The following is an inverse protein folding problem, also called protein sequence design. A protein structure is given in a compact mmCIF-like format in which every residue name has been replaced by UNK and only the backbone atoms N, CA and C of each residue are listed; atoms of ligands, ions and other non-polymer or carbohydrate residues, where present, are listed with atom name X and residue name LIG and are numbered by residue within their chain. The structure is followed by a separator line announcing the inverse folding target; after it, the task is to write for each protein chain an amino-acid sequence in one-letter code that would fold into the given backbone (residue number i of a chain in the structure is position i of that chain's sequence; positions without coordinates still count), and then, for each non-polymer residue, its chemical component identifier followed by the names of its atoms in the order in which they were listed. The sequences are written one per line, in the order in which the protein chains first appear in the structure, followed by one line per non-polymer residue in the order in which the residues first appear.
data_IF_241478852783
#
_entry.id   IF_241478852783
#
_cell.length_a   1.000
_cell.length_b   1.000
_cell.length_c   1.000
_cell.angle_alpha   90.00
_cell.angle_beta   90.00
_cell.angle_gamma   90.00
#
_symmetry.space_group_name_H-M   'P 1'
#
loop_
_entity.id
_entity.type
_entity.pdbx_description
1 polymer ?
#
# COMPACT_ATOMS: atom_id res chain seq x y z
N UNK A 1 -21.83 -2.68 40.41
CA UNK A 1 -20.93 -3.40 39.52
C UNK A 1 -19.76 -2.94 38.52
N UNK A 2 -18.71 -3.70 38.80
CA UNK A 2 -17.55 -3.27 37.77
C UNK A 2 -17.72 -3.66 36.42
N UNK A 3 -17.43 -2.98 35.29
CA UNK A 3 -17.59 -3.35 34.14
C UNK A 3 -16.48 -4.54 34.24
N UNK A 4 -17.18 -5.47 33.65
CA UNK A 4 -16.68 -6.78 33.41
C UNK A 4 -15.58 -6.94 31.93
N UNK A 5 -15.82 -5.75 31.28
CA UNK A 5 -15.27 -5.60 29.80
C UNK A 5 -14.72 -3.78 30.07
N UNK A 6 -13.65 -3.57 29.46
CA UNK A 6 -13.25 -2.39 28.77
C UNK A 6 -13.34 -2.34 27.22
N UNK A 7 -14.00 -1.29 26.77
CA UNK A 7 -14.04 -0.88 25.26
C UNK A 7 -12.60 -0.47 25.18
N UNK A 8 -11.93 -0.63 23.70
CA UNK A 8 -10.82 0.01 23.52
C UNK A 8 -11.28 0.17 21.99
N UNK A 9 -10.07 1.09 21.39
CA UNK A 9 -10.18 1.60 19.64
C UNK A 9 -8.47 0.94 19.63
N UNK A 10 -8.86 0.06 18.51
CA UNK A 10 -7.38 -0.49 17.94
C UNK A 10 -7.63 0.48 16.90
N UNK A 11 -6.11 1.44 16.33
CA UNK A 11 -6.03 2.61 15.73
C UNK A 11 -4.82 2.04 14.98
N UNK A 12 -4.27 1.93 13.27
CA UNK A 12 -3.60 1.80 12.55
C UNK A 12 -3.42 3.22 11.79
N UNK A 13 -2.60 4.04 12.06
CA UNK A 13 -2.01 5.18 11.31
C UNK A 13 -1.71 4.84 9.95
N UNK A 14 -2.04 5.50 9.03
CA UNK A 14 -1.67 5.76 7.83
C UNK A 14 -0.62 6.76 7.26
N UNK A 15 0.53 6.96 7.08
CA UNK A 15 1.35 7.49 6.45
C UNK A 15 1.19 7.97 4.99
N UNK A 16 1.07 9.12 4.28
CA UNK A 16 1.68 9.50 3.28
C UNK A 16 0.13 9.17 2.17
N UNK A 17 -0.66 9.53 3.26
CA UNK A 17 -2.11 9.43 2.79
C UNK A 17 -3.26 10.16 3.10
N UNK A 18 -3.81 10.94 2.28
CA UNK A 18 -5.06 12.15 2.26
C UNK A 18 -6.11 11.71 1.28
N UNK A 19 -7.21 12.02 1.80
CA UNK A 19 -8.39 12.01 1.34
C UNK A 19 -8.96 13.04 0.53
N UNK A 20 -9.81 13.00 -0.46
CA UNK A 20 -10.40 14.67 -1.08
C UNK A 20 -11.31 14.55 0.17
N UNK A 21 -11.97 16.22 -0.29
CA UNK A 21 -12.71 16.52 0.67
C UNK A 21 -14.44 16.40 0.60
N UNK A 22 -14.57 16.01 1.80
CA UNK A 22 -16.67 15.46 1.92
C UNK A 22 -16.13 13.61 1.71
N UNK A 23 -14.94 13.05 2.19
CA UNK A 23 -14.51 11.90 2.80
C UNK A 23 -14.37 12.14 4.18
N UNK A 24 -15.53 10.95 5.04
CA UNK A 24 -15.58 12.03 6.38
C UNK A 24 -14.70 10.62 7.21
N UNK A 25 -15.55 9.01 6.52
CA UNK A 25 -15.41 7.45 7.12
C UNK A 25 -15.58 7.01 5.77
N UNK A 26 -14.74 5.79 5.44
CA UNK A 26 -14.92 4.62 4.67
C UNK A 26 -14.93 3.48 5.56
N UNK A 27 -16.46 2.67 5.81
CA UNK A 27 -16.57 1.78 6.25
C UNK A 27 -16.42 -0.03 5.05
N UNK A 28 -14.95 -0.61 5.73
CA UNK A 28 -14.72 -1.65 4.84
C UNK A 28 -16.03 -2.94 4.77
N UNK A 29 -15.45 -4.02 4.13
CA UNK A 29 -16.55 -4.83 4.04
C UNK A 29 -16.50 -5.78 5.78
N UNK A 30 -15.38 -6.19 6.44
CA UNK A 30 -15.38 -6.56 7.35
C UNK A 30 -15.69 -5.65 8.25
N UNK A 31 -16.12 -4.35 8.53
CA UNK A 31 -16.67 -3.79 9.72
C UNK A 31 -15.61 -2.76 9.93
N UNK A 32 -14.36 -2.71 9.80
CA UNK A 32 -13.50 -2.14 9.97
C UNK A 32 -13.72 -0.34 9.20
N UNK A 33 -13.07 0.74 9.85
CA UNK A 33 -13.16 2.09 9.39
C UNK A 33 -11.84 3.06 9.26
N UNK A 34 -11.63 3.08 7.86
CA UNK A 34 -10.76 4.22 7.76
C UNK A 34 -11.80 5.24 8.37
N UNK A 35 -10.74 6.45 8.59
CA UNK A 35 -11.29 7.38 8.77
C UNK A 35 -10.19 8.26 9.77
N UNK A 36 -10.48 9.80 9.82
CA UNK A 36 -9.40 10.75 10.50
C UNK A 36 -9.28 10.48 11.91
N UNK A 37 -8.63 10.37 12.40
CA UNK A 37 -8.12 10.54 13.49
C UNK A 37 -8.29 11.73 14.74
N UNK A 38 -8.86 11.43 15.90
CA UNK A 38 -9.39 12.45 16.96
C UNK A 38 -7.85 13.05 17.37
N UNK A 39 -7.51 14.07 17.38
CA UNK A 39 -6.07 14.84 18.33
C UNK A 39 -5.51 13.71 19.53
N UNK A 40 -6.48 13.06 20.10
CA UNK A 40 -6.05 11.82 21.27
C UNK A 40 -5.41 11.29 20.56
N UNK A 41 -6.06 10.62 19.48
CA UNK A 41 -5.60 9.46 18.38
C UNK A 41 -3.96 9.90 18.10
N UNK A 42 -4.19 10.94 17.44
CA UNK A 42 -2.86 11.76 17.20
C UNK A 42 -1.70 11.73 18.07
N UNK A 43 -2.44 12.32 19.41
CA UNK A 43 -1.06 12.52 20.09
C UNK A 43 -0.67 11.25 20.70
N UNK A 44 -1.50 10.08 21.04
CA UNK A 44 -1.45 8.70 21.18
C UNK A 44 -0.05 8.60 20.11
N UNK A 45 -0.78 8.44 18.75
CA UNK A 45 0.17 7.73 17.29
C UNK A 45 1.67 8.36 17.67
N UNK A 46 1.89 10.10 17.77
CA UNK A 46 3.17 10.68 18.10
C UNK A 46 3.74 10.39 19.38
N UNK A 47 3.09 9.92 20.57
CA UNK A 47 4.27 9.46 21.38
C UNK A 47 4.61 8.44 21.02
N UNK A 48 3.99 7.40 20.51
CA UNK A 48 5.00 5.97 19.73
C UNK A 48 6.15 6.23 18.95
N UNK A 49 5.53 7.27 17.91
CA UNK A 49 6.70 6.98 16.68
C UNK A 49 7.97 8.46 17.20
N UNK A 50 7.52 9.29 18.10
CA UNK A 50 8.58 9.74 19.25
C UNK A 50 9.74 8.59 19.68
N UNK A 51 10.13 7.93 19.30
CA UNK A 51 11.27 6.77 19.65
C UNK A 51 11.89 7.99 19.74
N UNK A 52 13.03 8.43 20.63
CA UNK A 52 14.02 9.05 20.96
C UNK A 52 14.96 8.67 20.02
N UNK A 53 15.87 8.98 18.79
CA UNK A 53 16.32 8.65 18.39
C UNK A 53 17.38 10.23 18.73
N UNK A 54 18.03 9.04 20.03
CA UNK A 54 19.17 9.92 21.35
C UNK A 54 20.22 9.10 20.14
N UNK A 55 20.66 10.16 18.57
CA UNK A 55 21.62 9.71 18.00
C UNK A 55 22.31 11.45 17.57
N UNK A 56 23.20 11.59 18.39
CA UNK A 56 24.03 12.89 18.39
C UNK A 56 23.32 14.53 17.53
N UNK A 57 23.47 15.54 18.92
CA UNK A 57 23.31 16.52 18.95
C UNK A 57 22.15 17.31 17.91
N UNK A 58 21.19 17.52 18.59
CA UNK A 58 20.30 18.52 18.95
C UNK A 58 18.41 17.48 18.65
N UNK A 59 17.79 18.53 19.17
CA UNK A 59 16.10 18.23 19.24
C UNK A 59 15.81 18.46 17.50
N UNK A 60 15.63 17.14 17.02
CA UNK A 60 15.32 17.11 15.34
C UNK A 60 13.40 17.34 15.77
N UNK A 61 13.39 18.81 15.67
CA UNK A 61 11.33 18.62 15.74
C UNK A 61 11.32 17.95 14.42
N UNK A 62 10.94 16.75 14.45
CA UNK A 62 10.15 15.99 13.78
C UNK A 62 9.13 16.80 12.95
N UNK A 63 8.71 17.56 12.07
CA UNK A 63 7.93 17.85 11.50
C UNK A 63 6.14 17.44 12.16
N UNK A 64 5.98 17.44 12.76
CA UNK A 64 4.61 16.28 12.92
C UNK A 64 3.53 16.74 12.24
N UNK A 65 3.44 18.00 11.47
CA UNK A 65 2.34 18.84 10.99
C UNK A 65 2.01 18.13 9.57
N UNK A 66 2.56 16.77 9.09
CA UNK A 66 2.37 15.85 7.68
C UNK A 66 2.29 14.49 8.19
N UNK A 67 1.93 14.24 9.29
CA UNK A 67 1.44 12.83 9.61
C UNK A 67 -0.06 12.27 10.57
N UNK A 68 -0.15 11.62 9.79
CA UNK A 68 -1.40 10.91 10.15
C UNK A 68 -2.60 11.39 10.60
N UNK A 69 -3.41 12.23 10.38
CA UNK A 69 -4.54 12.49 9.88
C UNK A 69 -5.71 10.88 9.46
N UNK A 70 -5.45 10.74 9.15
CA UNK A 70 -6.07 9.00 9.06
C UNK A 70 -5.73 7.66 9.35
N UNK A 71 -6.76 6.88 10.00
CA UNK A 71 -6.21 5.62 10.32
C UNK A 71 -6.86 4.75 10.15
N UNK A 72 -6.89 3.27 10.39
CA UNK A 72 -7.96 1.86 10.12
C UNK A 72 -8.30 2.09 11.51
N UNK A 73 -9.37 1.85 11.93
CA UNK A 73 -9.83 1.87 13.25
C UNK A 73 -10.94 0.52 13.59
N UNK A 74 -10.61 -0.25 14.54
CA UNK A 74 -11.85 -1.10 15.40
C UNK A 74 -11.83 -1.06 16.63
N UNK A 75 -13.29 -0.45 17.02
CA UNK A 75 -13.58 -1.10 18.04
C UNK A 75 -13.77 -2.24 18.69
N UNK A 76 -12.93 -2.46 20.27
CA UNK A 76 -12.77 -3.89 21.00
C UNK A 76 -12.83 -3.68 22.01
N UNK A 77 -13.57 -4.88 22.99
CA UNK A 77 -14.04 -5.15 23.90
C UNK A 77 -12.93 -6.11 24.40
N UNK A 78 -12.41 -6.07 25.12
CA UNK A 78 -11.84 -6.49 26.55
C UNK A 78 -11.72 -6.84 27.68
N UNK A 79 -11.81 -7.77 28.42
CA UNK A 79 -12.17 -8.47 29.48
C UNK A 79 -11.14 -7.66 30.45
N UNK A 80 -11.84 -7.07 31.46
CA UNK A 80 -11.02 -6.48 32.45
C UNK A 80 -11.00 -7.24 33.85
N UNK A 81 -9.29 -7.02 33.61
CA UNK A 81 -8.49 -8.60 35.11
C UNK A 81 -8.55 -6.81 35.91
N UNK A 82 -9.19 -7.64 37.17
CA UNK A 82 -8.42 -7.00 38.67
C UNK A 82 -7.25 -6.71 38.28
N UNK A 83 -7.03 -5.30 39.07
CA UNK A 83 -5.48 -5.07 39.48
C UNK A 83 -4.64 -5.79 40.19
N UNK A 84 -5.39 -7.60 40.86
CA UNK A 84 -4.48 -8.00 41.45
C UNK A 84 -4.16 -9.17 40.74
N UNK A 85 -4.55 -9.63 39.82
CA UNK A 85 -4.64 -11.14 38.56
C UNK A 85 -3.86 -10.51 37.73
N UNK A 86 -3.03 -9.18 37.25
CA UNK A 86 -2.21 -8.87 36.23
C UNK A 86 -0.83 -10.08 35.98
N UNK A 87 -1.22 -11.05 35.04
CA UNK A 87 0.27 -12.03 34.94
C UNK A 87 1.09 -10.73 34.45
N UNK A 88 2.07 -11.40 34.40
CA UNK A 88 3.02 -10.56 33.62
C UNK A 88 3.31 -9.85 32.80
N UNK A 89 2.46 -10.44 31.57
CA UNK A 89 1.84 -9.99 30.47
C UNK A 89 0.46 -10.31 30.51
N UNK A 90 -0.15 -9.32 30.20
CA UNK A 90 -1.28 -10.29 29.36
C UNK A 90 -1.09 -10.45 27.97
N UNK A 91 -1.63 -12.40 27.93
CA UNK A 91 -1.58 -12.53 26.23
C UNK A 91 -2.76 -11.52 25.96
N UNK A 92 -2.25 -10.32 25.08
CA UNK A 92 -3.20 -9.83 24.51
C UNK A 92 -3.80 -11.14 23.78
N UNK A 93 -5.09 -10.89 23.51
CA UNK A 93 -5.86 -11.41 21.96
C UNK A 93 -5.46 -10.82 21.27
N UNK A 94 -5.03 -11.79 19.97
CA UNK A 94 -5.00 -11.04 19.01
C UNK A 94 -3.89 -9.17 18.53
N UNK A 95 -2.91 -9.45 19.85
CA UNK A 95 -2.11 -8.17 19.05
C UNK A 95 -1.75 -7.80 17.95
N UNK A 96 -2.09 -9.12 16.63
CA UNK A 96 -2.16 -8.84 15.34
C UNK A 96 -3.47 -9.15 14.90
N UNK A 97 -4.46 -8.86 15.15
CA UNK A 97 -5.47 -8.80 14.34
C UNK A 97 -5.69 -7.50 13.26
N UNK A 98 -5.23 -6.12 13.38
CA UNK A 98 -5.16 -5.42 12.83
C UNK A 98 -4.27 -5.19 11.65
N UNK A 99 -2.82 -6.60 11.65
CA UNK A 99 -1.67 -6.05 11.22
C UNK A 99 -2.37 -6.52 9.15
N UNK A 100 -3.02 -7.83 9.41
CA UNK A 100 -2.91 -8.29 7.98
C UNK A 100 -4.27 -7.30 7.48
N UNK A 101 -5.33 -6.94 7.71
CA UNK A 101 -6.31 -5.63 7.19
C UNK A 101 -5.50 -4.60 7.09
N UNK A 102 -4.55 -3.83 8.04
CA UNK A 102 -4.16 -2.90 7.77
C UNK A 102 -2.85 -2.97 6.07
N UNK A 103 -2.56 -4.18 6.09
CA UNK A 103 -1.50 -4.59 5.15
C UNK A 103 -2.56 -4.74 3.58
N UNK A 104 -3.50 -5.25 3.84
CA UNK A 104 -4.55 -5.40 2.63
C UNK A 104 -5.24 -3.47 2.40
N UNK A 105 -5.45 -3.24 2.96
CA UNK A 105 -5.47 -1.52 2.67
C UNK A 105 -5.07 -0.97 2.07
N UNK A 106 -3.33 -0.80 2.63
CA UNK A 106 -2.59 -0.57 2.21
C UNK A 106 -2.27 -0.89 0.71
N UNK A 107 -2.76 -2.00 0.57
CA UNK A 107 -2.67 -2.59 -0.76
C UNK A 107 -3.49 -2.28 -1.85
N UNK A 108 -4.39 -2.30 -1.75
CA UNK A 108 -5.75 -1.72 -2.28
C UNK A 108 -5.71 -0.20 -2.61
N UNK A 109 -5.37 0.65 -1.54
CA UNK A 109 -5.28 1.83 -2.20
C UNK A 109 -4.19 2.28 -2.82
N UNK A 110 -3.01 1.57 -2.79
CA UNK A 110 -1.95 1.99 -3.91
C UNK A 110 -2.52 1.10 -5.00
N UNK A 111 -3.37 -0.39 -5.13
CA UNK A 111 -4.10 -0.87 -6.49
C UNK A 111 -4.65 0.12 -6.91
N UNK A 112 -5.87 1.17 -6.46
CA UNK A 112 -6.73 2.03 -6.75
C UNK A 112 -6.49 3.68 -6.98
N UNK A 113 -5.64 4.04 -6.10
CA UNK A 113 -5.04 5.42 -6.01
C UNK A 113 -4.16 5.72 -6.32
N UNK A 114 -2.66 4.79 -6.38
CA UNK A 114 -1.09 4.66 -6.22
C UNK A 114 -0.97 5.83 -5.15
N UNK A 115 0.73 6.16 -5.45
CA UNK A 115 1.24 6.58 -4.26
C UNK A 115 1.89 5.40 -3.11
N UNK A 116 2.35 6.44 -1.88
CA UNK A 116 3.50 5.44 -1.74
C UNK A 116 2.77 5.14 0.25
N UNK A 117 1.58 5.17 0.42
CA UNK A 117 0.93 5.34 1.54
C UNK A 117 1.63 3.91 1.87
N UNK A 118 1.76 4.50 3.07
CA UNK A 118 1.98 3.04 4.22
C UNK A 118 1.34 3.21 5.52
N UNK A 119 1.30 1.52 6.40
CA UNK A 119 0.81 1.88 7.99
C UNK A 119 2.05 1.11 8.35
N UNK A 120 2.31 1.85 9.51
CA UNK A 120 3.36 1.22 10.85
C UNK A 120 3.51 0.58 11.76
N UNK A 121 1.88 0.99 12.77
CA UNK A 121 2.01 0.62 13.79
C UNK A 121 0.70 0.37 14.55
N UNK A 122 0.12 -0.22 14.78
CA UNK A 122 -1.34 -0.34 15.66
C UNK A 122 -1.14 -0.24 17.25
N UNK A 123 -1.76 1.06 17.40
CA UNK A 123 -2.04 1.07 18.62
C UNK A 123 -3.36 0.97 19.38
N UNK A 124 -3.40 1.13 20.87
CA UNK A 124 -4.87 0.84 21.45
C UNK A 124 -4.93 2.19 22.41
N UNK A 125 -5.95 2.79 21.90
CA UNK A 125 -6.74 3.73 22.73
C UNK A 125 -7.96 3.35 23.62
N UNK A 126 -7.99 4.27 24.76
CA UNK A 126 -9.46 4.23 25.64
C UNK A 126 -10.12 5.06 24.63
N UNK A 127 -11.60 4.84 24.28
CA UNK A 127 -12.40 5.74 23.72
C UNK A 127 -12.55 6.99 24.13
N UNK A 128 -12.57 6.79 25.61
CA UNK A 128 -13.23 7.81 26.44
C UNK A 128 -12.12 8.40 27.39
N UNK A 129 -11.11 7.91 27.30
CA UNK A 129 -9.79 8.50 28.39
C UNK A 129 -9.11 9.65 28.08
N UNK A 130 -9.05 10.82 29.16
CA UNK A 130 -8.02 11.44 28.98
C UNK A 130 -6.62 11.22 29.30
N UNK A 131 -6.15 10.04 29.31
CA UNK A 131 -4.74 9.67 29.57
C UNK A 131 -3.66 9.83 27.79
N UNK A 132 -3.31 11.02 27.61
CA UNK A 132 -2.05 11.77 26.74
C UNK A 132 -1.28 9.91 26.20
N UNK A 133 -1.30 8.72 27.00
CA UNK A 133 -0.39 7.82 26.36
C UNK A 133 -1.17 6.36 26.14
N UNK A 134 -1.50 6.03 25.05
CA UNK A 134 -1.60 5.15 24.87
C UNK A 134 -1.28 4.05 25.34
N UNK A 135 -2.19 2.74 25.54
CA UNK A 135 -1.40 1.58 26.34
C UNK A 135 -0.50 1.21 25.29
N UNK A 136 0.20 1.27 24.45
CA UNK A 136 1.50 0.72 24.15
C UNK A 136 1.29 0.37 23.03
N UNK A 137 2.67 0.17 22.01
CA UNK A 137 2.20 -0.57 20.16
C UNK A 137 2.15 -2.09 20.89
N UNK A 138 0.91 -2.56 20.15
CA UNK A 138 0.36 -3.78 20.04
C UNK A 138 0.62 -4.53 19.08
N UNK A 139 1.56 -4.19 17.71
CA UNK A 139 2.17 -4.75 16.89
C UNK A 139 2.56 -4.05 16.56
N UNK A 140 4.07 -4.06 15.45
CA UNK A 140 4.79 -3.48 14.27
C UNK A 140 4.31 -4.19 13.16
N UNK A 141 3.56 -3.71 12.03
CA UNK A 141 3.53 -4.04 11.05
C UNK A 141 5.26 -4.01 10.44
N UNK A 142 5.15 -5.18 10.51
CA UNK A 142 7.11 -5.67 9.56
C UNK A 142 7.08 -4.41 8.44
N UNK A 143 8.30 -4.19 8.51
CA UNK A 143 9.00 -2.94 8.59
C UNK A 143 8.52 -2.44 7.10
N UNK A 144 7.45 -2.02 6.89
CA UNK A 144 7.12 -1.72 5.15
C UNK A 144 8.44 -1.08 5.28
N UNK A 145 8.98 -0.67 3.74
CA UNK A 145 9.88 0.46 3.43
C UNK A 145 9.50 1.79 3.59
N UNK A 146 9.95 2.68 3.79
CA UNK A 146 9.98 3.92 3.97
C UNK A 146 9.10 4.50 2.85
N UNK A 147 8.11 5.29 3.59
CA UNK A 147 7.01 6.03 2.09
C UNK A 147 7.72 7.74 1.58
N UNK A 148 7.29 7.53 0.15
CA UNK A 148 7.84 8.74 -0.27
C UNK A 148 6.68 9.97 -0.36
N UNK A 149 7.19 10.99 0.92
CA UNK A 149 6.20 12.12 1.17
C UNK A 149 5.90 13.01 -0.02
N UNK A 150 6.71 12.49 -1.20
CA UNK A 150 6.23 13.55 -2.17
C UNK A 150 5.23 12.91 -3.13
N UNK A 151 5.15 11.96 -2.95
CA UNK A 151 4.20 10.50 -3.67
C UNK A 151 3.05 10.33 -2.96
N UNK A 152 2.68 11.33 -2.10
CA UNK A 152 1.22 10.90 -1.55
C UNK A 152 -0.04 9.81 -2.15
N UNK A 153 -0.84 9.12 -1.40
CA UNK A 153 -1.67 8.60 -1.66
C UNK A 153 -2.71 9.39 -1.53
N UNK A 154 -3.67 9.81 -2.76
CA UNK A 154 -4.89 10.48 -2.49
C UNK A 154 -6.13 10.10 -3.04
N UNK A 155 -7.02 9.86 -1.88
CA UNK A 155 -8.76 8.94 -2.57
C UNK A 155 -9.35 9.85 -2.75
N UNK A 156 -9.71 9.36 -4.03
CA UNK A 156 -10.86 10.40 -4.52
C UNK A 156 -12.53 9.73 -4.29
N UNK A 157 -13.25 10.29 -3.93
CA UNK A 157 -14.49 9.86 -3.79
C UNK A 157 -14.86 9.11 -4.75
N UNK A 158 -14.87 9.36 -5.89
CA UNK A 158 -15.12 8.29 -6.93
C UNK A 158 -14.19 6.74 -7.00
N UNK A 159 -13.18 6.50 -6.08
CA UNK A 159 -11.94 5.64 -5.74
C UNK A 159 -13.02 5.01 -4.40
N UNK A 160 -13.54 5.12 -4.28
CA UNK A 160 -14.18 4.41 -2.52
C UNK A 160 -14.32 3.17 -2.92
N UNK A 161 -15.34 3.01 -3.89
CA UNK A 161 -15.94 1.43 -3.60
C UNK A 161 -15.05 0.91 -4.96
N UNK A 162 -14.11 1.49 -5.32
CA UNK A 162 -13.20 0.64 -5.88
C UNK A 162 -12.39 -0.13 -4.85
N UNK A 163 -12.00 0.74 -4.14
CA UNK A 163 -10.95 0.19 -2.73
C UNK A 163 -11.78 -0.74 -2.04
N UNK A 164 -13.16 -0.47 -1.85
CA UNK A 164 -13.94 -1.79 -0.76
C UNK A 164 -13.64 -3.15 -1.76
N UNK A 165 -13.98 -3.04 -2.53
CA UNK A 165 -14.17 -4.17 -3.82
C UNK A 165 -12.54 -4.99 -4.07
N UNK A 166 -11.52 -4.04 -4.29
CA UNK A 166 -9.97 -4.56 -4.13
C UNK A 166 -9.54 -4.86 -2.57
N UNK A 167 -10.23 -4.43 -1.52
CA UNK A 167 -10.15 -4.89 -0.38
C UNK A 167 -10.89 -6.05 -0.20
N UNK A 168 -11.84 -6.78 -0.41
CA UNK A 168 -12.59 -7.79 -0.40
C UNK A 168 -12.00 -8.91 -1.09
N UNK A 169 -12.01 -8.20 -2.61
CA UNK A 169 -11.05 -9.56 -3.28
C UNK A 169 -9.50 -9.90 -2.66
N UNK A 170 -8.87 -9.09 -2.03
CA UNK A 170 -7.67 -9.29 -1.39
C UNK A 170 -7.35 -10.49 -0.13
N UNK A 171 -8.76 -10.15 0.44
CA UNK A 171 -8.78 -11.71 1.58
C UNK A 171 -9.68 -12.64 0.78
N UNK A 172 -9.86 -12.82 -0.20
CA UNK A 172 -10.52 -14.15 -1.23
C UNK A 172 -9.67 -14.90 -1.00
N UNK A 173 -9.93 -16.23 -0.53
CA UNK A 173 -9.39 -17.11 -0.67
C UNK A 173 -8.49 -17.86 -1.87
N UNK A 174 -9.18 -18.07 -2.82
CA UNK A 174 -8.26 -18.05 -3.81
C UNK A 174 -6.90 -17.15 -4.24
N UNK A 175 -7.54 -15.99 -4.32
CA UNK A 175 -6.21 -15.03 -4.42
C UNK A 175 -5.04 -14.88 -3.19
N UNK A 176 -5.52 -15.52 -2.09
CA UNK A 176 -4.43 -15.57 -1.15
C UNK A 176 -3.86 -16.88 -1.06
N UNK A 177 -4.36 -18.18 -1.39
CA UNK A 177 -3.26 -18.95 -2.26
C UNK A 177 -2.43 -18.46 -3.42
N UNK A 178 -2.73 -17.86 -3.88
CA UNK A 178 -1.72 -17.63 -5.24
C UNK A 178 -0.58 -17.27 -5.13
N UNK A 179 0.31 -17.95 -5.33
CA UNK A 179 1.92 -17.48 -4.82
C UNK A 179 2.32 -16.21 -5.78
N UNK A 180 1.71 -16.56 -7.33
CA UNK A 180 2.37 -15.50 -8.30
C UNK A 180 1.31 -14.25 -7.59
N UNK A 181 0.09 -13.99 -7.78
CA UNK A 181 -0.79 -12.85 -7.57
C UNK A 181 0.11 -12.40 -6.05
N UNK A 182 0.46 -13.36 -4.88
CA UNK A 182 1.12 -12.33 -3.75
C UNK A 182 2.17 -12.05 -4.44
N UNK A 183 3.20 -12.61 -5.07
CA UNK A 183 4.77 -12.30 -5.52
C UNK A 183 4.71 -10.76 -6.34
N UNK A 184 3.20 -10.99 -7.23
CA UNK A 184 3.73 -9.61 -7.75
C UNK A 184 2.88 -8.65 -7.14
N UNK A 185 1.44 -8.63 -5.89
CA UNK A 185 1.18 -7.41 -5.06
C UNK A 185 2.67 -7.46 -4.58
N UNK A 186 3.40 -8.24 -4.11
CA UNK A 186 4.38 -7.55 -2.91
C UNK A 186 5.36 -6.95 -3.90
N UNK A 187 5.81 -7.46 -4.90
CA UNK A 187 6.59 -6.67 -5.84
C UNK A 187 6.38 -4.93 -6.23
N UNK A 188 4.75 -4.72 -6.35
CA UNK A 188 4.12 -3.79 -6.73
C UNK A 188 4.06 -2.46 -5.21
N UNK A 189 4.03 -2.97 -4.00
CA UNK A 189 4.30 -2.83 -3.06
C UNK A 189 5.88 -2.14 -2.92
N UNK A 190 6.69 -2.71 -2.65
CA UNK A 190 7.89 -2.68 -2.59
C UNK A 190 7.85 -1.41 -3.56
N UNK A 191 7.86 -1.48 -4.84
CA UNK A 191 8.33 -0.46 -6.26
C UNK A 191 7.41 0.96 -5.40
N UNK A 192 6.30 0.75 -4.97
CA UNK A 192 5.99 2.03 -4.64
C UNK A 192 6.24 2.47 -3.23
N UNK A 193 7.20 2.17 -2.55
CA UNK A 193 8.34 2.50 -1.46
C UNK A 193 9.38 3.12 -1.76
N UNK A 194 10.25 2.94 -2.91
CA UNK A 194 11.47 3.30 -3.21
C UNK A 194 10.97 4.70 -3.99
N UNK A 195 12.16 5.64 -3.54
CA UNK A 195 12.48 6.69 -4.10
C UNK A 195 12.92 6.62 -5.23
N UNK A 196 13.66 5.82 -5.33
CA UNK A 196 14.64 5.91 -6.72
C UNK A 196 13.61 5.43 -8.20
N UNK A 197 13.39 5.98 -8.80
CA UNK A 197 12.92 5.52 -10.41
C UNK A 197 13.44 4.47 -10.78
N UNK A 198 14.97 4.10 -11.00
CA UNK A 198 15.34 3.24 -11.27
C UNK A 198 15.03 1.87 -10.34
N UNK A 199 15.20 1.72 -9.20
CA UNK A 199 14.88 0.51 -8.48
C UNK A 199 13.39 0.01 -8.85
N UNK A 200 12.42 1.32 -8.66
CA UNK A 200 10.93 0.89 -8.69
C UNK A 200 11.18 0.53 -10.06
N UNK A 201 11.61 0.93 -10.54
CA UNK A 201 11.30 0.44 -12.58
C UNK A 201 11.53 -1.32 -12.49
N UNK A 202 12.71 -1.32 -11.72
CA UNK A 202 12.99 -2.59 -11.13
C UNK A 202 12.47 -3.75 -10.71
N UNK A 203 11.24 -3.25 -9.82
CA UNK A 203 10.60 -4.10 -9.09
C UNK A 203 9.48 -4.51 -10.31
N UNK A 204 8.92 -3.07 -10.53
CA UNK A 204 7.66 -3.06 -11.53
C UNK A 204 7.81 -4.22 -13.10
N UNK A 205 8.78 -4.18 -13.19
CA UNK A 205 9.49 -5.16 -14.54
C UNK A 205 9.53 -6.24 -13.89
N UNK A 206 9.68 -6.58 -12.92
CA UNK A 206 9.65 -7.87 -11.82
C UNK A 206 7.85 -8.14 -11.84
N UNK A 207 7.29 -7.82 -11.29
CA UNK A 207 6.26 -7.64 -11.39
C UNK A 207 5.64 -8.13 -11.95
N UNK A 208 5.24 -7.61 -13.53
CA UNK A 208 5.32 -7.60 -15.38
C UNK A 208 5.30 -9.31 -15.54
N UNK A 209 6.58 -9.31 -15.39
CA UNK A 209 7.53 -10.83 -15.83
C UNK A 209 6.25 -12.11 -14.88
N UNK A 210 6.20 -11.63 -13.12
CA UNK A 210 5.31 -12.56 -12.70
C UNK A 210 4.27 -12.88 -13.10
N UNK A 211 3.38 -11.79 -13.25
CA UNK A 211 2.03 -11.49 -13.98
C UNK A 211 1.48 -11.92 -15.45
N UNK A 212 2.89 -11.83 -16.18
CA UNK A 212 2.18 -12.29 -17.41
C UNK A 212 3.17 -13.21 -18.23
N UNK A 213 4.34 -14.19 -17.34
CA UNK A 213 5.35 -15.19 -17.38
C UNK A 213 4.89 -16.31 -17.17
N UNK A 214 5.04 -15.90 -15.08
CA UNK A 214 4.90 -16.48 -14.30
C UNK A 214 3.46 -17.43 -13.78
N UNK A 215 3.25 -16.71 -14.13
CA UNK A 215 1.11 -16.74 -13.49
C UNK A 215 0.87 -17.61 -14.99
N UNK A 216 0.97 -17.29 -15.80
CA UNK A 216 0.42 -18.15 -17.01
C UNK A 216 0.96 -19.52 -16.96
N UNK A 217 2.45 -19.94 -16.55
CA UNK A 217 2.72 -20.96 -16.54
C UNK A 217 3.87 -20.73 -18.13
N UNK A 218 3.95 -20.00 -18.65
CA UNK A 218 5.35 -19.29 -20.07
C UNK A 218 6.39 -19.46 -19.72
N UNK A 219 7.13 -20.59 -20.23
CA UNK A 219 8.31 -20.95 -20.08
C UNK A 219 9.52 -19.35 -20.20
N UNK A 220 10.29 -19.14 -19.35
CA UNK A 220 11.07 -17.56 -19.32
C UNK A 220 12.33 -17.97 -20.01
N UNK A 221 11.66 -17.41 -21.25
CA UNK A 221 12.99 -17.77 -22.10
C UNK A 221 13.51 -16.09 -22.88
N UNK A 222 14.73 -15.87 -23.47
CA UNK A 222 14.75 -14.87 -24.07
C UNK A 222 13.46 -14.01 -24.71
N UNK A 223 12.21 -14.76 -24.77
CA UNK A 223 11.21 -13.57 -25.18
C UNK A 223 10.40 -13.16 -24.18
N UNK A 224 10.79 -12.86 -23.18
CA UNK A 224 10.21 -12.53 -21.68
C UNK A 224 9.38 -10.74 -22.09
N UNK A 225 10.27 -10.43 -22.50
CA UNK A 225 9.70 -8.96 -23.17
C UNK A 225 8.20 -8.86 -24.21
N UNK A 226 8.39 -9.76 -25.44
CA UNK A 226 7.28 -9.45 -26.12
C UNK A 226 6.33 -10.48 -25.79
N UNK A 227 6.40 -11.47 -24.58
CA UNK A 227 5.37 -12.02 -23.54
C UNK A 227 4.71 -11.21 -22.53
N UNK A 228 5.13 -10.72 -22.10
CA UNK A 228 4.68 -9.15 -21.12
C UNK A 228 4.32 -8.03 -21.88
N UNK A 229 4.64 -7.65 -22.75
CA UNK A 229 3.78 -7.02 -23.76
C UNK A 229 2.89 -7.74 -24.41
N UNK A 230 2.46 -8.40 -24.84
CA UNK A 230 1.53 -8.95 -25.71
C UNK A 230 0.42 -9.81 -24.51
N UNK A 231 0.88 -10.11 -23.50
CA UNK A 231 -0.16 -10.45 -21.92
C UNK A 231 -0.98 -8.81 -21.52
N UNK A 232 -0.13 -8.19 -21.48
CA UNK A 232 -0.55 -6.95 -20.75
C UNK A 232 -1.33 -5.96 -21.88
N UNK A 233 -1.18 -6.11 -23.35
CA UNK A 233 -2.00 -5.59 -24.24
C UNK A 233 -3.19 -5.83 -24.63
N UNK A 234 -3.48 -7.39 -24.78
CA UNK A 234 -4.12 -8.45 -24.44
C UNK A 234 -5.05 -8.21 -22.91
N UNK A 235 -4.50 -8.00 -21.69
CA UNK A 235 -5.54 -8.18 -21.06
C UNK A 235 -6.46 -6.76 -20.76
N UNK A 236 -5.22 -5.72 -21.11
CA UNK A 236 -5.72 -4.16 -21.03
C UNK A 236 -6.09 -3.18 -22.03
N UNK A 237 -6.73 -4.17 -23.42
CA UNK A 237 -6.93 -3.31 -24.67
C UNK A 237 -7.86 -2.80 -24.56
N UNK A 238 -9.14 -2.79 -23.70
CA UNK A 238 -10.53 -2.21 -22.96
C UNK A 238 -10.62 -1.70 -21.77
N UNK A 239 -9.58 -1.56 -21.00
CA UNK A 239 -9.33 -0.50 -20.19
C UNK A 239 -9.93 0.84 -19.66
N UNK A 240 -10.82 1.25 -19.30
CA UNK A 240 -11.69 2.22 -19.73
C UNK A 240 -10.38 3.45 -18.40
N UNK A 241 -9.73 3.18 -17.93
CA UNK A 241 -8.70 4.14 -17.08
C UNK A 241 -7.63 4.33 -17.72
N UNK A 242 -7.25 3.39 -18.40
CA UNK A 242 -5.90 3.26 -19.56
C UNK A 242 -5.81 4.51 -20.42
N UNK A 243 -7.38 4.91 -21.00
CA UNK A 243 -7.52 5.26 -22.44
C UNK A 243 -6.65 5.39 -23.33
N UNK A 244 -5.58 4.32 -23.07
CA UNK A 244 -4.07 4.43 -24.44
C UNK A 244 -4.68 3.29 -25.50
N UNK A 245 -3.99 3.56 -26.19
CA UNK A 245 -4.28 2.45 -27.64
C UNK A 245 -3.29 1.48 -27.42
N UNK A 246 -3.05 0.04 -27.51
CA UNK A 246 -2.72 -0.69 -27.67
C UNK A 246 -1.36 -0.50 -27.79
N UNK A 247 -0.70 -0.23 -29.09
CA UNK A 247 0.61 0.74 -29.41
C UNK A 247 1.00 1.44 -28.25
N UNK A 248 0.61 1.98 -27.69
CA UNK A 248 1.29 3.31 -26.95
C UNK A 248 1.65 2.17 -25.75
N UNK A 249 0.65 1.32 -25.06
CA UNK A 249 0.92 0.36 -24.54
C UNK A 249 1.82 -0.35 -24.28
N UNK A 250 2.26 -1.09 -25.54
CA UNK A 250 3.57 -1.58 -26.19
C UNK A 250 4.86 -1.04 -26.17
N UNK A 251 4.87 0.51 -26.78
CA UNK A 251 5.60 1.38 -26.67
C UNK A 251 6.25 1.47 -25.66
N UNK A 252 5.54 1.57 -24.59
CA UNK A 252 6.08 1.91 -22.83
C UNK A 252 6.19 0.90 -22.48
N UNK A 253 5.44 -0.17 -22.33
CA UNK A 253 6.28 -1.43 -21.78
C UNK A 253 7.63 -1.94 -22.52
N UNK A 254 7.82 -1.61 -23.94
CA UNK A 254 9.30 -1.74 -24.31
C UNK A 254 10.33 -1.04 -23.80
N UNK A 255 9.94 0.44 -23.55
CA UNK A 255 11.02 1.04 -23.43
C UNK A 255 11.08 1.12 -21.77
N UNK A 256 10.31 0.14 -20.66
CA UNK A 256 10.61 -0.08 -19.33
C UNK A 256 11.69 -1.20 -19.06
N UNK A 257 11.41 -2.32 -20.55
CA UNK A 257 12.43 -2.91 -20.50
C UNK A 257 13.92 -2.72 -20.96
N UNK A 258 13.69 -1.79 -21.81
CA UNK A 258 14.93 -1.23 -21.99
C UNK A 258 15.56 -0.35 -21.04
N UNK A 259 15.14 0.61 -20.36
CA UNK A 259 15.79 1.34 -19.44
C UNK A 259 16.25 0.72 -18.10
N UNK A 260 15.16 -0.84 -17.86
CA UNK A 260 15.52 -1.64 -16.89
C UNK A 260 17.15 -2.23 -16.97
N UNK A 261 17.39 -2.76 -18.40
CA UNK A 261 18.12 -3.38 -19.00
C UNK A 261 19.43 -2.40 -18.85
N UNK A 262 19.39 -1.32 -19.41
CA UNK A 262 20.29 -0.18 -19.15
C UNK A 262 20.92 0.29 -17.58
N UNK A 263 20.03 0.12 -17.21
CA UNK A 263 20.34 0.37 -15.41
C UNK A 263 21.09 -0.93 -15.20
N UNK A 264 20.46 -2.20 -15.40
CA UNK A 264 21.34 -3.76 -14.58
C UNK A 264 22.52 -3.72 -15.75
N UNK A 265 22.88 -2.98 -16.58
CA UNK A 265 23.88 -2.89 -17.17
C UNK A 265 25.02 -2.15 -17.01
N UNK A 266 24.62 -0.79 -16.06
CA UNK A 266 25.60 0.29 -15.88
C UNK A 266 25.43 1.46 -16.92
N UNK A 267 24.33 1.50 -17.92
CA UNK A 267 24.35 2.46 -19.05
C UNK A 267 23.32 3.46 -18.23
N UNK A 268 23.68 4.47 -18.72
CA UNK A 268 22.51 5.73 -18.41
C UNK A 268 21.15 5.79 -19.21
N UNK A 269 20.15 5.68 -18.52
CA UNK A 269 19.06 5.12 -18.72
C UNK A 269 18.12 6.66 -19.08
N UNK A 270 18.92 7.94 -18.96
CA UNK A 270 18.57 9.28 -19.26
C UNK A 270 18.75 9.22 -20.58
N UNK A 271 20.16 8.23 -21.35
CA UNK A 271 20.32 8.66 -22.84
C UNK A 271 19.69 8.87 -23.95
N UNK A 272 18.22 8.08 -23.11
CA UNK A 272 16.88 7.55 -24.04
C UNK A 272 16.30 8.70 -24.01
N UNK A 273 15.25 8.58 -25.50
CA UNK A 273 14.11 9.43 -25.53
C UNK A 273 13.29 9.11 -24.93
N UNK A 274 12.62 9.55 -23.70
CA UNK A 274 11.99 9.17 -22.99
C UNK A 274 9.70 9.74 -23.43
N UNK A 275 9.07 8.09 -23.38
CA UNK A 275 7.67 8.95 -23.59
C UNK A 275 6.23 8.73 -22.70
N UNK A 276 5.82 9.09 -22.44
CA UNK A 276 4.82 8.71 -21.45
C UNK A 276 4.15 7.92 -22.24
N UNK A 277 2.60 7.58 -21.25
CA UNK A 277 1.45 6.22 -22.01
C UNK A 277 0.81 6.87 -22.80
N UNK A 278 0.54 8.60 -22.76
CA UNK A 278 0.03 9.11 -23.94
C UNK A 278 0.78 9.55 -25.06
N UNK A 279 2.15 8.95 -24.89
CA UNK A 279 3.12 9.61 -26.31
C UNK A 279 3.87 10.80 -26.19
N UNK A 280 3.65 11.60 -24.99
CA UNK A 280 4.42 12.90 -25.00
C UNK A 280 6.10 12.50 -24.46
N UNK A 281 6.66 13.30 -25.04
CA UNK A 281 8.00 13.23 -24.39
C UNK A 281 8.32 13.97 -23.44
N UNK A 282 8.98 13.24 -22.77
CA UNK A 282 9.61 13.46 -21.17
C UNK A 282 11.48 13.44 -21.09
N UNK A 283 11.51 14.30 -20.22
CA UNK A 283 12.89 14.09 -19.96
C UNK A 283 12.71 13.53 -18.05
N UNK A 284 11.69 13.53 -17.91
CA UNK A 284 11.67 12.59 -16.58
C UNK A 284 11.45 11.42 -16.39
N UNK A 285 11.65 10.49 -16.15
CA UNK A 285 11.92 9.43 -15.68
C UNK A 285 10.75 8.93 -15.16
N UNK A 286 10.93 9.57 -13.86
CA UNK A 286 9.80 9.53 -12.92
C UNK A 286 8.09 9.26 -13.72
N UNK A 287 7.94 9.88 -14.57
CA UNK A 287 6.87 9.93 -14.66
C UNK A 287 6.37 8.73 -16.22
N UNK A 288 7.63 7.96 -16.83
CA UNK A 288 7.46 7.09 -17.54
C UNK A 288 7.23 5.53 -16.18
N UNK A 289 8.31 5.64 -15.03
CA UNK A 289 7.93 4.90 -14.49
C UNK A 289 6.38 4.42 -13.67
N UNK A 290 5.85 5.88 -13.34
CA UNK A 290 4.58 6.42 -13.01
C UNK A 290 3.54 5.84 -13.63
N UNK A 291 3.49 5.90 -15.34
CA UNK A 291 2.76 5.21 -16.26
C UNK A 291 2.90 3.61 -16.08
N UNK A 292 4.10 3.06 -15.90
CA UNK A 292 4.07 1.96 -15.99
C UNK A 292 3.87 1.07 -14.78
N UNK A 293 3.69 1.81 -13.52
CA UNK A 293 3.17 1.54 -12.67
C UNK A 293 1.57 1.65 -12.72
N UNK A 294 0.98 2.46 -13.37
CA UNK A 294 -0.52 2.89 -13.34
C UNK A 294 -0.85 1.33 -14.37
N UNK A 295 -0.18 0.95 -15.29
CA UNK A 295 -0.35 -0.05 -15.93
C UNK A 295 -0.66 -1.25 -15.50
N UNK A 296 0.55 -1.72 -14.50
CA UNK A 296 0.59 -2.88 -13.90
C UNK A 296 -0.62 -2.85 -12.87
N UNK A 297 -1.19 -1.73 -11.38
CA UNK A 297 -1.72 -1.96 -10.84
C UNK A 297 -3.21 -2.04 -11.45
N UNK A 298 -3.66 -1.96 -12.88
CA UNK A 298 -5.00 -2.11 -13.37
C UNK A 298 -4.70 -3.47 -13.96
N UNK A 299 -4.00 -4.08 -14.83
CA UNK A 299 -3.40 -5.07 -14.70
C UNK A 299 -4.02 -6.29 -13.46
N UNK A 300 -3.54 -5.96 -12.55
CA UNK A 300 -3.13 -6.86 -10.90
C UNK A 300 -5.43 -6.79 -10.92
N UNK A 301 -5.99 -5.37 -11.03
CA UNK A 301 -7.17 -5.20 -10.46
C UNK A 301 -8.09 -6.64 -11.54
N UNK A 302 -7.58 -6.16 -12.79
CA UNK A 302 -8.38 -7.01 -13.70
C UNK A 302 -7.92 -8.46 -12.97
N UNK A 303 -6.99 -8.89 -13.20
CA UNK A 303 -6.39 -10.04 -12.82
C UNK A 303 -6.99 -10.82 -11.26
N UNK A 304 -7.02 -10.04 -10.46
CA UNK A 304 -7.56 -9.96 -9.04
C UNK A 304 -9.11 -10.56 -9.39
N UNK A 305 -10.09 -10.18 -9.91
CA UNK A 305 -11.77 -10.25 -10.03
C UNK A 305 -11.65 -11.33 -10.76
N UNK A 306 -11.10 -11.79 -12.26
CA UNK A 306 -10.70 -12.81 -12.72
C UNK A 306 -10.56 -14.37 -12.07
N UNK A 307 -9.91 -14.11 -10.73
CA UNK A 307 -9.62 -15.66 -10.31
C UNK A 307 -10.81 -15.89 -8.98
N UNK A 308 -11.61 -14.69 -8.81
CA UNK A 308 -12.71 -14.68 -7.87
C UNK A 308 -13.85 -15.18 -8.87
N UNK A 309 -14.10 -15.36 -10.03
CA UNK A 309 -15.09 -15.33 -10.89
C UNK A 309 -15.22 -16.92 -11.09
N UNK A 310 -13.77 -17.93 -11.23
CA UNK A 310 -13.78 -18.96 -11.53
C UNK A 310 -13.74 -20.15 -10.50
#
# INVERSE_FOLDING_TARGET
LLATRARLVEVVPLNAFTPTAGIEAVTLPDGLVLQAMSDRQVSAAIGYLAVPVAFAGGPTSVAVSRFHQWALTRCASYPVCSAMDVPAQPTAPDSGALVEPASRLVTALRLVCGGSVTATRAIRCPPDYDFPQGLGPTASLSALPTFDEDRPTILGREQVEAVREVYALLAHPAVRANRGLQTALRRLVLAGADRVPTDRLIDLIVCAEVLFIKLPGLPADRWKQDKVVAGATALLADDPVLQAPPERLEALLRLGYRLRNDEMHGDDPSSRELRTLTGQPTDDLSAVVDDIELVLRRALVRLLSGVVEQ
#
